data_IF_702070535256
#
_entry.id   IF_702070535256
#
_cell.length_a   1.000
_cell.length_b   1.000
_cell.length_c   1.000
_cell.angle_alpha   90.00
_cell.angle_beta   90.00
_cell.angle_gamma   90.00
#
_symmetry.space_group_name_H-M   'P 1'
#
loop_
_entity.id
_entity.type
_entity.pdbx_description
1 polymer ?
#
# COMPACT_ATOMS: atom_id res chain seq x y z
N UNK A 1 13.09 -3.67 21.22
CA UNK A 1 13.52 -5.60 20.90
C UNK A 1 12.78 -5.56 19.35
N UNK A 2 13.35 -6.82 18.58
CA UNK A 2 12.46 -7.04 17.44
C UNK A 2 11.85 -8.36 17.63
N UNK A 3 10.67 -8.29 17.24
CA UNK A 3 9.64 -9.59 18.11
C UNK A 3 9.50 -10.00 15.93
N UNK A 4 9.38 -11.01 16.13
CA UNK A 4 9.03 -12.01 14.82
C UNK A 4 7.86 -12.60 15.10
N UNK A 5 6.75 -12.23 14.19
CA UNK A 5 4.67 -12.42 14.38
C UNK A 5 4.51 -13.37 13.40
N UNK A 6 3.46 -13.70 13.49
CA UNK A 6 2.72 -14.68 12.50
C UNK A 6 1.98 -13.78 11.66
N UNK A 7 1.98 -14.14 10.83
CA UNK A 7 0.92 -12.81 10.27
C UNK A 7 -0.63 -12.85 10.86
N UNK A 8 -1.13 -13.83 11.29
CA UNK A 8 -2.70 -13.91 12.29
C UNK A 8 -2.27 -13.29 13.35
N UNK A 9 -1.00 -12.98 13.81
CA UNK A 9 -1.04 -12.31 15.28
C UNK A 9 -0.85 -10.58 15.35
N UNK A 10 -0.39 -10.60 13.98
CA UNK A 10 0.10 -9.38 13.44
C UNK A 10 -1.40 -8.71 13.16
N UNK A 11 -2.04 -9.50 12.51
CA UNK A 11 -3.41 -9.14 12.10
C UNK A 11 -4.22 -8.74 13.48
N UNK A 12 -4.01 -9.71 14.47
CA UNK A 12 -5.01 -9.27 16.13
C UNK A 12 -4.56 -8.09 16.55
N UNK A 13 -2.86 -8.23 16.60
CA UNK A 13 -2.40 -6.95 17.93
C UNK A 13 -1.91 -5.77 17.01
N UNK A 14 -1.77 -6.13 15.66
CA UNK A 14 -1.07 -4.39 15.30
C UNK A 14 -2.27 -4.01 14.58
N UNK A 15 -3.10 -4.68 12.85
CA UNK A 15 -4.03 -4.33 12.99
C UNK A 15 -5.59 -3.94 13.15
N UNK A 16 -5.60 -5.05 14.10
CA UNK A 16 -7.17 -4.69 14.94
C UNK A 16 -6.79 -4.04 16.52
N UNK A 17 -5.99 -4.45 17.27
CA UNK A 17 -5.61 -4.09 18.73
C UNK A 17 -5.05 -2.58 18.94
N UNK A 18 -4.45 -2.69 17.54
CA UNK A 18 -3.24 -1.27 17.62
C UNK A 18 -2.18 -1.19 18.61
N UNK A 19 -1.74 -2.67 19.29
CA UNK A 19 -0.71 -2.86 19.88
C UNK A 19 0.70 -3.02 19.52
N UNK A 20 1.07 -1.88 19.37
CA UNK A 20 2.81 -2.04 18.97
C UNK A 20 3.26 -0.46 19.17
N UNK A 21 4.65 -0.28 19.39
CA UNK A 21 5.31 0.77 19.17
C UNK A 21 5.60 1.19 17.58
N UNK A 22 6.37 0.32 17.56
CA UNK A 22 6.16 0.51 15.77
C UNK A 22 6.02 -0.94 15.34
N UNK A 23 5.73 -1.25 13.65
CA UNK A 23 5.71 -2.55 13.29
C UNK A 23 6.27 -2.32 11.62
N UNK A 24 6.63 -3.38 10.95
CA UNK A 24 7.15 -3.09 9.44
C UNK A 24 6.15 -3.86 8.58
N UNK A 25 5.63 -3.80 7.80
CA UNK A 25 4.74 -4.83 7.13
C UNK A 25 4.83 -4.10 5.32
N UNK A 26 4.78 -4.61 4.20
CA UNK A 26 4.50 -4.54 3.35
C UNK A 26 2.87 -4.37 2.59
N UNK A 27 2.58 -2.88 2.51
CA UNK A 27 1.39 -2.28 1.76
C UNK A 27 1.76 -2.49 0.24
N UNK A 28 1.06 -3.41 -0.16
CA UNK A 28 0.78 -3.50 -1.80
C UNK A 28 -0.15 -3.04 -2.51
N UNK A 29 -1.54 -1.87 -1.99
CA UNK A 29 -2.37 -1.68 -3.22
C UNK A 29 -1.74 -0.40 -3.25
N UNK A 30 -1.94 -0.09 -4.92
CA UNK A 30 -1.78 0.77 -6.30
C UNK A 30 -2.59 1.75 -5.59
N UNK A 31 -2.63 2.70 -5.59
CA UNK A 31 -2.74 3.82 -5.37
C UNK A 31 -4.49 4.12 -4.03
N UNK A 32 -4.01 3.55 -2.86
CA UNK A 32 -4.95 3.56 -1.32
C UNK A 32 -4.11 4.79 -1.11
N UNK A 33 -3.30 6.04 -1.18
CA UNK A 33 -3.43 7.04 -0.44
C UNK A 33 -4.37 7.54 -0.01
N UNK A 34 -5.51 7.47 0.31
CA UNK A 34 -6.72 7.94 0.60
C UNK A 34 -6.85 6.79 2.02
N UNK A 35 -6.24 6.10 2.22
CA UNK A 35 -6.10 5.00 3.57
C UNK A 35 -6.12 5.71 4.74
N UNK A 36 -4.92 6.70 4.89
CA UNK A 36 -4.36 8.12 5.61
C UNK A 36 -5.81 8.70 6.44
N UNK A 37 -7.07 8.84 5.42
CA UNK A 37 -8.09 9.65 5.52
C UNK A 37 -9.22 8.93 6.83
N UNK A 38 -8.40 7.17 6.75
CA UNK A 38 -9.48 6.63 8.02
C UNK A 38 -9.10 6.26 9.19
N UNK A 39 -9.77 7.06 10.13
CA UNK A 39 -9.61 7.86 11.58
C UNK A 39 -9.19 6.67 12.97
N UNK A 40 -9.62 5.42 12.10
CA UNK A 40 -9.80 4.34 12.70
C UNK A 40 -8.49 3.01 12.36
N UNK A 41 -8.11 3.52 11.27
CA UNK A 41 -7.06 2.56 10.67
C UNK A 41 -5.70 2.36 11.64
N UNK A 42 -5.03 1.36 11.68
CA UNK A 42 -4.02 1.21 12.35
C UNK A 42 -2.88 2.07 12.78
N UNK A 43 -2.54 2.84 11.66
CA UNK A 43 -1.80 3.82 11.63
C UNK A 43 -2.17 4.80 12.47
N UNK A 44 -3.40 4.82 13.24
CA UNK A 44 -4.05 6.00 14.13
C UNK A 44 -3.80 7.93 13.74
N UNK A 45 -3.53 7.99 12.71
CA UNK A 45 -2.91 9.15 11.74
C UNK A 45 -4.61 10.18 11.70
N UNK A 46 -4.31 11.11 11.92
CA UNK A 46 -5.28 12.16 11.69
C UNK A 46 -4.50 13.86 11.23
N UNK A 47 -5.29 13.98 10.24
CA UNK A 47 -4.74 15.55 9.65
C UNK A 47 -5.86 15.85 8.99
N UNK A 48 -6.31 17.03 9.53
CA UNK A 48 -7.85 17.79 8.64
C UNK A 48 -7.16 18.21 7.18
N UNK A 49 -5.73 18.65 6.98
CA UNK A 49 -5.56 19.08 6.13
C UNK A 49 -4.66 18.45 5.15
N UNK A 50 -4.48 17.05 5.27
CA UNK A 50 -4.51 16.23 4.47
C UNK A 50 -6.05 15.25 4.41
N UNK A 51 -7.06 15.51 4.52
CA UNK A 51 -8.36 14.96 4.65
C UNK A 51 -8.76 15.64 3.39
N UNK A 52 -8.60 17.37 3.52
CA UNK A 52 -9.19 17.87 3.08
C UNK A 52 -8.36 17.91 0.73
N UNK A 53 -6.93 18.06 0.87
CA UNK A 53 -6.21 17.15 -0.36
C UNK A 53 -6.79 16.20 -0.83
N UNK A 54 -7.08 14.95 0.34
CA UNK A 54 -7.54 14.01 -0.35
C UNK A 54 -9.03 14.37 -1.33
N UNK A 55 -9.93 15.30 -0.53
CA UNK A 55 -11.21 15.46 -0.87
C UNK A 55 -11.23 15.75 -2.06
N UNK A 56 -10.39 16.99 -2.62
CA UNK A 56 -10.28 17.83 -3.45
C UNK A 56 -9.71 17.06 -4.44
N UNK A 57 -8.95 15.74 -4.09
CA UNK A 57 -8.06 15.02 -5.57
C UNK A 57 -9.41 13.69 -5.59
N UNK A 58 -9.78 13.30 -5.26
CA UNK A 58 -10.84 12.41 -5.85
C UNK A 58 -12.37 13.53 -6.77
N UNK A 59 -12.47 14.60 -6.16
CA UNK A 59 -13.20 15.10 -7.26
C UNK A 59 -12.53 16.00 -8.61
N UNK A 60 -11.19 16.16 -8.34
CA UNK A 60 -10.00 16.40 -9.47
C UNK A 60 -10.41 15.74 -10.40
N UNK A 61 -10.88 16.21 -11.44
CA UNK A 61 -10.41 15.46 -13.06
C UNK A 61 -9.24 16.19 -14.21
N UNK A 62 -9.26 17.25 -14.33
CA UNK A 62 -7.67 17.97 -14.45
C UNK A 62 -6.32 17.13 -14.37
N UNK A 63 -5.53 16.54 -15.36
CA UNK A 63 -4.21 15.57 -14.64
C UNK A 63 -3.55 16.41 -14.20
N UNK A 64 -3.03 17.69 -14.30
CA UNK A 64 -2.26 18.47 -13.79
C UNK A 64 -1.99 18.89 -12.64
N UNK A 65 -3.82 19.51 -12.26
CA UNK A 65 -3.95 19.43 -11.07
C UNK A 65 -4.00 18.14 -9.98
N UNK A 66 -4.50 17.29 -10.70
CA UNK A 66 -4.88 15.94 -9.91
C UNK A 66 -3.06 15.62 -9.34
N UNK A 67 -1.87 15.79 -10.49
CA UNK A 67 -0.77 15.21 -10.15
C UNK A 67 -0.36 16.11 -8.69
N UNK A 68 -0.72 17.44 -8.94
CA UNK A 68 -0.33 18.28 -7.77
C UNK A 68 -0.98 18.26 -7.03
N UNK A 69 -2.11 17.73 -6.52
CA UNK A 69 -2.25 17.10 -5.38
C UNK A 69 -2.29 16.20 -4.87
N UNK A 70 -1.97 15.17 -5.57
CA UNK A 70 -1.06 13.67 -5.45
C UNK A 70 0.03 14.18 -4.58
N UNK A 71 1.17 14.90 -4.79
CA UNK A 71 2.21 15.48 -4.80
C UNK A 71 2.07 15.70 -3.24
N UNK A 72 0.76 16.95 -2.83
CA UNK A 72 0.83 17.85 -2.03
C UNK A 72 0.54 16.61 -0.72
N UNK A 73 -0.24 15.44 -0.95
CA UNK A 73 -0.64 14.41 -0.23
C UNK A 73 0.76 13.85 0.37
N UNK A 74 1.32 13.57 -0.62
CA UNK A 74 2.78 12.51 -0.63
C UNK A 74 3.21 13.20 0.69
N UNK A 75 3.74 14.55 0.07
CA UNK A 75 4.91 15.83 1.01
C UNK A 75 4.03 16.17 2.29
N UNK A 76 3.18 15.96 2.70
CA UNK A 76 2.11 15.94 4.30
C UNK A 76 2.79 14.92 4.54
N UNK A 77 2.79 13.57 4.52
CA UNK A 77 2.34 12.16 4.80
C UNK A 77 4.63 11.91 5.55
N UNK A 78 4.82 12.69 4.28
CA UNK A 78 6.59 12.34 4.58
C UNK A 78 6.95 13.55 5.35
N UNK A 79 6.46 14.55 5.79
CA UNK A 79 6.85 15.40 6.39
C UNK A 79 6.15 14.95 7.95
N UNK A 80 4.89 14.84 7.94
CA UNK A 80 3.79 13.91 9.52
C UNK A 80 5.30 12.77 10.03
N UNK A 81 6.17 12.27 9.11
CA UNK A 81 6.73 10.77 9.20
C UNK A 81 5.74 9.72 9.95
N UNK A 82 4.44 9.84 8.91
CA UNK A 82 3.19 8.83 9.36
C UNK A 82 3.69 7.29 9.64
N UNK A 83 4.70 7.15 8.53
CA UNK A 83 5.58 5.93 7.91
C UNK A 83 7.12 6.11 8.02
N UNK A 84 7.79 5.15 8.27
CA UNK A 84 9.14 5.50 7.18
C UNK A 84 9.03 4.32 6.06
N UNK A 85 8.97 5.14 4.81
CA UNK A 85 8.80 4.53 3.68
C UNK A 85 10.04 4.23 2.98
N UNK A 86 10.53 2.89 3.19
CA UNK A 86 12.00 2.24 3.16
C UNK A 86 12.18 2.09 2.02
N UNK A 87 11.08 1.10 1.02
CA UNK A 87 11.64 0.55 -0.62
C UNK A 87 10.40 0.43 -0.67
N UNK A 88 10.03 -0.33 -2.46
CA UNK A 88 9.03 -0.52 -3.38
C UNK A 88 9.43 -1.92 -3.52
N UNK A 89 9.02 -2.95 -2.74
CA UNK A 89 9.38 -4.39 -2.94
C UNK A 89 9.32 -4.85 -3.90
N UNK A 90 9.60 -5.60 -4.76
CA UNK A 90 9.91 -6.27 -6.04
C UNK A 90 9.04 -7.37 -6.17
N UNK A 91 8.49 -7.51 -7.03
CA UNK A 91 7.99 -8.93 -6.60
C UNK A 91 8.57 -9.98 -7.66
N UNK A 92 8.89 -10.60 -7.04
CA UNK A 92 10.19 -11.83 -7.59
C UNK A 92 9.22 -13.12 -7.47
N UNK A 93 9.28 -13.64 -8.33
CA UNK A 93 8.43 -15.01 -8.92
C UNK A 93 9.70 -15.79 -9.84
N UNK A 94 9.54 -17.22 -9.23
CA UNK A 94 10.00 -18.14 -10.35
C UNK A 94 9.09 -19.23 -9.99
N UNK A 95 9.20 -19.29 -11.79
CA UNK A 95 8.33 -20.38 -12.02
C UNK A 95 9.04 -21.41 -13.07
N UNK A 96 8.09 -22.71 -13.26
CA UNK A 96 8.75 -23.65 -14.32
C UNK A 96 8.83 -23.37 -15.43
N UNK A 97 10.01 -22.98 -16.88
CA UNK A 97 10.04 -23.02 -18.04
C UNK A 97 8.95 -23.37 -18.81
N UNK A 98 8.13 -24.32 -18.31
CA UNK A 98 7.39 -24.64 -19.32
C UNK A 98 5.58 -24.17 -18.59
N UNK A 99 5.56 -23.39 -17.62
CA UNK A 99 4.03 -22.61 -17.11
C UNK A 99 4.44 -20.97 -18.11
N UNK A 100 3.48 -20.90 -19.06
CA UNK A 100 3.11 -19.52 -19.76
C UNK A 100 2.03 -18.98 -19.08
N UNK A 101 1.88 -17.43 -19.74
CA UNK A 101 0.85 -16.66 -19.23
C UNK A 101 0.55 -16.43 -17.56
N UNK A 102 1.98 -16.53 -17.17
CA UNK A 102 1.93 -15.47 -16.07
C UNK A 102 2.81 -14.12 -16.52
N UNK A 103 2.07 -12.48 -15.62
CA UNK A 103 2.43 -11.59 -15.89
C UNK A 103 3.67 -11.35 -15.54
N UNK A 104 4.69 -10.71 -16.61
CA UNK A 104 6.21 -10.52 -16.21
C UNK A 104 5.74 -9.34 -14.92
N UNK A 105 5.13 -8.36 -15.42
CA UNK A 105 4.80 -7.35 -14.55
C UNK A 105 3.53 -7.05 -13.88
N UNK A 106 3.32 -6.96 -12.59
CA UNK A 106 1.82 -6.90 -12.04
C UNK A 106 1.71 -5.60 -11.61
N UNK A 107 0.83 -4.71 -11.57
CA UNK A 107 0.46 -3.47 -11.10
C UNK A 107 -0.47 -3.60 -9.66
N UNK A 108 -0.80 -4.77 -9.57
CA UNK A 108 -1.61 -5.47 -8.25
C UNK A 108 -1.16 -6.60 -7.83
N UNK A 109 -1.38 -6.25 -5.91
CA UNK A 109 -1.37 -7.77 -5.40
C UNK A 109 -2.32 -8.86 -5.60
N UNK A 110 -2.21 -9.37 -7.28
CA UNK A 110 -2.87 -10.84 -7.58
C UNK A 110 -2.26 -11.58 -8.14
N UNK A 111 -2.34 -12.81 -7.93
CA UNK A 111 -2.09 -13.69 -8.80
C UNK A 111 -3.12 -13.98 -9.88
N UNK A 112 -2.74 -13.59 -11.15
CA UNK A 112 -4.07 -13.68 -12.44
C UNK A 112 -3.47 -15.19 -13.03
N UNK A 113 -3.91 -16.21 -12.78
CA UNK A 113 -4.07 -18.05 -13.57
C UNK A 113 -4.95 -17.60 -14.77
N UNK A 114 -5.94 -16.63 -15.13
CA UNK A 114 -6.60 -16.77 -16.29
C UNK A 114 -5.83 -17.03 -17.52
N UNK A 115 -4.99 -16.81 -17.63
CA UNK A 115 -4.07 -17.06 -19.08
C UNK A 115 -2.88 -18.12 -18.68
N UNK A 116 -2.83 -18.83 -17.79
CA UNK A 116 -1.83 -19.50 -17.51
C UNK A 116 -1.88 -21.17 -17.68
N UNK A 117 -1.12 -21.37 -18.27
CA UNK A 117 -1.28 -23.03 -18.59
C UNK A 117 0.20 -24.10 -19.18
N UNK A 118 0.41 -25.26 -18.98
CA UNK A 118 1.42 -25.69 -19.33
C UNK A 118 1.50 -25.64 -20.95
N UNK A 119 3.11 -25.11 -21.12
CA UNK A 119 3.12 -25.63 -22.87
C UNK A 119 3.87 -27.08 -22.74
N UNK A 120 2.91 -28.28 -23.37
CA UNK A 120 3.88 -29.55 -23.84
C UNK A 120 4.18 -29.26 -24.75
#
# INVERSE_FOLDING_TARGET
EIIPVEWAQWLDQVFKNKDFDLTIVSHTEPMDIGIYTRPKYYFQYRNAGFNAVIESLNVTSDPKLRYALMGAAQAILAKDAVNGFLFQLAKLGIWNKNVVGLWENSPVQANDLTGVSWNN
#
